data_IF_714144861763
#
_entry.id   IF_714144861763
#
_cell.length_a   1.000
_cell.length_b   1.000
_cell.length_c   1.000
_cell.angle_alpha   90.00
_cell.angle_beta   90.00
_cell.angle_gamma   90.00
#
_symmetry.space_group_name_H-M   'P 1'
#
loop_
_entity.id
_entity.type
_entity.pdbx_description
1 polymer ?
#
# COMPACT_ATOMS: atom_id res chain seq x y z
N UNK A 1 8.23 -4.78 -17.06
CA UNK A 1 7.98 -5.68 -16.02
C UNK A 1 6.53 -5.42 -15.09
N UNK A 2 5.79 -6.56 -15.72
CA UNK A 2 4.39 -6.36 -14.64
C UNK A 2 4.57 -6.45 -13.49
N UNK A 3 3.92 -5.14 -12.83
CA UNK A 3 4.36 -5.43 -11.18
C UNK A 3 3.08 -5.62 -10.79
N UNK A 4 3.07 -7.54 -10.47
CA UNK A 4 1.98 -8.08 -9.46
C UNK A 4 2.37 -7.64 -8.09
N UNK A 5 1.33 -7.14 -7.41
CA UNK A 5 0.90 -7.14 -5.79
C UNK A 5 0.69 -7.67 -5.04
N UNK A 6 1.32 -7.76 -3.82
CA UNK A 6 0.70 -8.74 -3.18
C UNK A 6 -0.44 -8.25 -2.19
N UNK A 7 -1.34 -9.10 -1.68
CA UNK A 7 -2.92 -9.21 -0.42
C UNK A 7 -1.78 -8.26 0.71
N UNK A 8 -1.92 -7.65 1.16
CA UNK A 8 -1.10 -7.22 2.27
C UNK A 8 0.24 -6.14 2.33
N UNK A 9 1.04 -6.44 1.13
CA UNK A 9 1.59 -5.76 0.58
C UNK A 9 1.61 -3.73 0.22
N UNK A 10 2.97 -3.53 1.45
CA UNK A 10 2.62 -2.01 1.41
C UNK A 10 3.28 -1.04 -0.27
N UNK A 11 2.28 -0.45 -0.47
CA UNK A 11 2.28 0.40 -1.47
C UNK A 11 2.53 2.17 -1.33
N UNK A 12 2.83 2.54 -2.64
CA UNK A 12 2.95 4.26 -2.71
C UNK A 12 1.71 4.53 -3.65
N UNK A 13 1.12 5.45 -3.44
CA UNK A 13 0.54 6.06 -4.48
C UNK A 13 0.79 7.73 -4.54
N UNK A 14 1.18 7.30 -6.07
CA UNK A 14 2.06 8.68 -6.40
C UNK A 14 1.42 9.05 -7.82
N UNK A 15 0.66 10.05 -7.74
CA UNK A 15 -0.46 10.21 -9.44
C UNK A 15 0.88 11.51 -9.54
N UNK A 16 0.58 11.43 -10.98
CA UNK A 16 1.58 12.61 -11.76
C UNK A 16 0.75 13.41 -12.56
N UNK A 17 1.15 14.93 -12.89
CA UNK A 17 -0.03 15.91 -13.18
C UNK A 17 0.80 15.80 -14.80
N UNK A 18 -0.35 16.53 -15.47
CA UNK A 18 -0.03 16.27 -17.12
C UNK A 18 0.97 16.58 -17.52
N UNK A 19 2.00 17.14 -16.51
CA UNK A 19 3.80 17.41 -16.42
C UNK A 19 4.50 16.25 -16.39
N UNK A 20 4.01 15.39 -15.95
CA UNK A 20 4.77 14.04 -15.02
C UNK A 20 5.09 14.76 -13.86
N UNK A 21 4.88 15.82 -13.13
CA UNK A 21 5.02 15.49 -11.51
C UNK A 21 4.39 15.27 -10.75
N UNK A 22 4.83 14.37 -10.27
CA UNK A 22 4.20 13.99 -8.63
C UNK A 22 3.70 15.07 -8.10
N UNK A 23 2.24 14.85 -7.58
CA UNK A 23 1.91 16.20 -7.15
C UNK A 23 1.16 15.60 -5.40
N UNK A 24 1.56 14.25 -5.47
CA UNK A 24 1.06 13.34 -4.15
C UNK A 24 1.70 12.47 -3.87
N UNK A 25 1.39 11.57 -2.50
CA UNK A 25 2.41 10.71 -1.88
C UNK A 25 1.52 9.68 -0.94
N UNK A 26 1.24 8.78 -1.15
CA UNK A 26 0.45 8.68 0.17
C UNK A 26 0.58 7.18 0.35
N UNK A 27 0.25 6.56 1.49
CA UNK A 27 1.04 4.99 1.96
C UNK A 27 -0.64 4.35 2.05
N UNK A 28 -0.49 3.49 1.29
CA UNK A 28 -1.77 2.21 1.79
C UNK A 28 -1.08 0.65 1.62
N UNK A 29 -2.28 -0.15 2.08
CA UNK A 29 -1.90 -1.28 1.71
C UNK A 29 -2.91 -2.19 0.63
N UNK A 30 -1.88 -3.12 -0.30
CA UNK A 30 -3.21 -3.62 -1.33
C UNK A 30 -3.62 -5.01 -0.86
N UNK A 31 -5.18 -4.13 -0.98
CA UNK A 31 -6.20 -5.14 -1.06
C UNK A 31 -6.26 -6.30 -1.71
N UNK A 32 -6.74 -5.68 -3.17
CA UNK A 32 -7.27 -6.45 -4.55
C UNK A 32 -7.37 -6.09 -5.47
N UNK A 33 -7.24 -6.37 -6.54
CA UNK A 33 -7.14 -5.54 -7.82
C UNK A 33 -8.62 -5.54 -8.38
N UNK A 34 -9.00 -4.04 -8.85
CA UNK A 34 -10.72 -4.78 -9.78
C UNK A 34 -10.95 -6.06 -10.99
N UNK A 35 -11.91 -6.00 -11.46
CA UNK A 35 -11.90 -7.02 -12.03
C UNK A 35 -11.59 -7.27 -13.38
N UNK A 36 -11.45 -6.03 -13.80
CA UNK A 36 -10.60 -5.58 -14.94
C UNK A 36 -9.29 -5.38 -15.04
N UNK A 37 -8.27 -5.73 -14.01
CA UNK A 37 -7.16 -5.47 -13.56
C UNK A 37 -6.59 -4.02 -14.02
N UNK A 38 -7.27 -3.10 -14.52
CA UNK A 38 -6.58 -1.53 -14.19
C UNK A 38 -6.69 -0.95 -13.19
N UNK A 39 -6.82 -1.25 -12.06
CA UNK A 39 -6.83 -0.63 -10.76
C UNK A 39 -6.77 -1.63 -9.67
N UNK A 40 -6.75 -1.18 -8.79
CA UNK A 40 -6.52 -2.21 -7.34
C UNK A 40 -7.22 -1.49 -6.23
N UNK A 41 -7.85 -1.56 -5.21
CA UNK A 41 -8.29 -1.59 -4.09
C UNK A 41 -7.49 -1.39 -2.83
N UNK A 42 -6.78 -0.24 -1.90
CA UNK A 42 -6.01 -0.05 -1.48
C UNK A 42 -6.58 0.50 -0.23
N UNK A 43 -6.17 0.02 0.96
CA UNK A 43 -6.57 0.33 2.39
C UNK A 43 -5.26 1.53 2.84
N UNK A 44 -5.68 2.96 2.61
CA UNK A 44 -4.88 4.05 2.79
C UNK A 44 -5.09 4.24 4.34
N UNK A 45 -3.68 4.85 4.79
CA UNK A 45 -3.76 4.93 5.90
C UNK A 45 -4.52 6.26 6.88
N UNK A 46 -5.23 6.98 6.35
CA UNK A 46 -6.35 7.71 7.15
C UNK A 46 -7.89 7.49 6.34
N UNK A 47 -7.62 6.42 5.87
CA UNK A 47 -9.18 5.57 5.21
C UNK A 47 -9.52 4.64 6.15
N UNK A 48 -10.89 4.49 6.78
CA UNK A 48 -11.70 3.71 7.30
C UNK A 48 -12.40 2.92 5.71
N UNK A 49 -12.40 2.81 4.65
CA UNK A 49 -12.65 2.01 3.80
C UNK A 49 -11.74 2.18 2.75
N UNK A 50 -11.85 0.89 1.89
CA UNK A 50 -10.63 0.78 0.79
C UNK A 50 -11.34 1.73 -0.42
N UNK A 51 -10.18 2.32 -0.85
CA UNK A 51 -9.88 3.31 -2.28
C UNK A 51 -9.82 2.56 -3.67
N UNK A 52 -10.49 2.80 -4.04
CA UNK A 52 -10.27 1.94 -5.98
C UNK A 52 -9.10 3.06 -6.30
N UNK A 53 -7.53 2.59 -6.85
CA UNK A 53 -6.52 3.38 -7.02
C UNK A 53 -6.49 2.51 -8.55
N UNK A 54 -6.01 3.95 -9.73
CA UNK A 54 -5.50 3.10 -10.94
C UNK A 54 -3.86 2.92 -10.63
N UNK A 55 -3.58 1.28 -11.06
CA UNK A 55 -2.45 0.64 -11.24
C UNK A 55 -1.55 0.94 -11.57
N UNK A 56 -1.31 2.49 -12.65
CA UNK A 56 -0.24 2.82 -12.86
C UNK A 56 0.39 4.46 -12.04
N UNK A 57 -0.49 4.27 -11.16
CA UNK A 57 0.06 5.41 -10.07
C UNK A 57 0.42 4.54 -8.66
N UNK A 58 0.66 3.57 -8.77
CA UNK A 58 1.29 2.11 -7.64
C UNK A 58 2.53 1.84 -7.94
N UNK A 59 3.16 2.35 -6.27
CA UNK A 59 4.52 1.78 -6.33
C UNK A 59 4.65 0.85 -5.03
N UNK A 60 5.25 -0.22 -5.51
CA UNK A 60 5.40 -1.38 -4.34
C UNK A 60 6.51 -0.80 -3.70
N UNK A 61 6.40 -1.13 -1.87
CA UNK A 61 7.61 -0.57 -1.49
C UNK A 61 8.27 -1.76 -0.87
N UNK A 62 9.83 -1.70 -1.07
CA UNK A 62 10.34 -3.04 -1.17
C UNK A 62 10.84 -3.24 0.56
N UNK A 63 10.14 -3.75 1.42
CA UNK A 63 9.93 -3.16 2.73
C UNK A 63 10.36 -4.74 3.44
N UNK A 64 10.76 -6.33 2.16
CA UNK A 64 10.27 -7.31 3.26
C UNK A 64 12.00 -8.01 3.77
N UNK A 65 12.90 -7.13 3.44
CA UNK A 65 14.04 -6.99 4.70
C UNK A 65 14.33 -6.32 6.22
N UNK A 66 12.99 -5.45 5.97
CA UNK A 66 12.87 -4.29 7.05
C UNK A 66 11.86 -4.82 8.10
N UNK A 67 10.50 -5.22 7.69
CA UNK A 67 9.66 -5.55 8.40
C UNK A 67 9.87 -7.29 8.69
N UNK A 68 10.70 -7.54 9.84
CA UNK A 68 10.76 -8.78 10.88
C UNK A 68 9.51 -8.69 11.38
N UNK A 69 8.69 -9.31 10.97
CA UNK A 69 7.23 -10.48 11.54
C UNK A 69 7.98 -10.86 12.62
N UNK A 70 8.91 -10.54 13.67
CA UNK A 70 9.19 -10.96 15.09
C UNK A 70 8.79 -10.09 16.32
N UNK A 71 8.26 -9.24 16.31
CA UNK A 71 7.91 -8.39 17.08
C UNK A 71 6.81 -7.18 16.80
N UNK A 72 5.87 -7.91 16.60
CA UNK A 72 4.23 -6.84 16.91
C UNK A 72 4.50 -5.98 17.68
N UNK A 73 4.71 -4.91 17.99
CA UNK A 73 4.27 -4.07 19.00
C UNK A 73 3.39 -3.51 19.32
N UNK A 74 1.87 -4.28 20.00
CA UNK A 74 0.54 -3.72 20.15
C UNK A 74 0.84 -2.97 21.83
N UNK A 75 0.20 -1.84 21.82
CA UNK A 75 0.58 -1.15 22.72
C UNK A 75 0.01 -1.82 24.05
N UNK A 76 -1.32 -2.41 24.37
CA UNK A 76 -1.85 -2.92 24.82
C UNK A 76 -1.53 -4.49 25.01
N UNK A 77 -0.33 -4.84 24.37
CA UNK A 77 0.54 -6.08 24.70
C UNK A 77 0.99 -5.95 26.16
N UNK A 78 0.48 -6.58 27.21
CA UNK A 78 1.10 -6.89 28.78
C UNK A 78 2.54 -7.39 28.54
N UNK A 79 3.90 -6.68 28.88
CA UNK A 79 4.89 -7.54 29.35
C UNK A 79 4.53 -8.31 30.13
N UNK A 80 4.61 -9.56 29.88
CA UNK A 80 5.12 -10.50 30.74
C UNK A 80 6.19 -10.78 31.31
N UNK A 81 6.54 -9.30 32.61
CA UNK A 81 7.60 -9.89 34.06
C UNK A 81 7.45 -11.22 33.95
#
# INVERSE_FOLDING_TARGET
MEKEFKKGQLVAYCPTDARGKIYKVEIGVFSKYTKDKRGAFIWYHMGGTCACTPIEHLYPVENDNYIVIGHTFNSLDKEKI
#
